data_IF_082172774186
#
_entry.id   IF_082172774186
#
_cell.length_a   1.000
_cell.length_b   1.000
_cell.length_c   1.000
_cell.angle_alpha   90.00
_cell.angle_beta   90.00
_cell.angle_gamma   90.00
#
_symmetry.space_group_name_H-M   'P 1'
#
loop_
_entity.id
_entity.type
_entity.pdbx_description
1 polymer ?
#
# COMPACT_ATOMS: atom_id res chain seq x y z
N UNK A 1 8.89 -12.46 -12.27
CA UNK A 1 9.10 -11.63 -11.39
C UNK A 1 8.74 -10.15 -11.65
N UNK A 2 8.29 -9.12 -10.80
CA UNK A 2 7.67 -7.84 -11.06
C UNK A 2 8.95 -6.83 -10.12
N UNK A 3 9.36 -5.89 -11.34
CA UNK A 3 10.08 -4.67 -10.41
C UNK A 3 8.89 -3.85 -9.45
N UNK A 4 10.34 -3.29 -8.68
CA UNK A 4 9.05 -1.92 -7.90
C UNK A 4 8.11 -1.35 -8.48
N UNK A 5 8.51 -0.58 -9.96
CA UNK A 5 7.24 0.16 -9.91
C UNK A 5 6.32 -0.83 -10.19
N UNK A 6 6.24 -1.52 -11.17
CA UNK A 6 5.66 -2.69 -12.15
C UNK A 6 4.57 -3.21 -10.40
N UNK A 7 4.89 -3.47 -9.20
CA UNK A 7 4.70 -4.08 -7.89
C UNK A 7 3.76 -2.87 -7.58
N UNK A 8 4.67 -1.63 -7.55
CA UNK A 8 3.66 -0.49 -7.29
C UNK A 8 2.73 -0.22 -8.16
N UNK A 9 2.46 -0.12 -9.32
CA UNK A 9 1.33 0.12 -10.40
C UNK A 9 0.45 -0.92 -10.18
N UNK A 10 0.71 -2.20 -9.96
CA UNK A 10 -0.36 -3.22 -9.46
C UNK A 10 -0.74 -3.23 -8.18
N UNK A 11 -0.82 -2.93 -7.26
CA UNK A 11 -0.83 -2.49 -5.95
C UNK A 11 -1.97 -1.38 -6.04
N UNK A 12 -1.56 -0.21 -7.00
CA UNK A 12 -2.11 1.09 -6.73
C UNK A 12 -3.69 0.52 -7.61
N UNK A 13 -3.69 -0.06 -8.79
CA UNK A 13 -4.64 -0.65 -9.59
C UNK A 13 -5.90 -1.60 -8.16
N UNK A 14 -5.30 -2.81 -7.84
CA UNK A 14 -5.70 -2.96 -6.79
C UNK A 14 -6.62 -2.20 -5.86
N UNK A 15 -6.11 -1.14 -5.06
CA UNK A 15 -6.37 -0.51 -3.72
C UNK A 15 -7.57 0.24 -4.78
N UNK A 16 -7.13 0.97 -5.54
CA UNK A 16 -8.32 1.68 -6.03
C UNK A 16 -9.47 1.03 -6.33
N UNK A 17 -9.28 -0.10 -7.34
CA UNK A 17 -10.71 -0.52 -7.34
C UNK A 17 -11.53 -1.16 -6.11
N UNK A 18 -11.22 -1.42 -5.27
CA UNK A 18 -11.82 -1.45 -3.83
C UNK A 18 -12.46 -0.33 -3.35
N UNK A 19 -11.14 0.86 -2.88
CA UNK A 19 -11.69 1.99 -1.94
C UNK A 19 -12.02 3.12 -3.03
N UNK A 20 -12.04 2.87 -4.78
CA UNK A 20 -12.93 4.10 -5.17
C UNK A 20 -13.33 3.31 -6.39
N UNK A 21 -14.25 2.56 -6.86
CA UNK A 21 -15.13 1.66 -7.67
C UNK A 21 -15.52 2.62 -8.97
N UNK A 22 -16.14 3.84 -8.57
CA UNK A 22 -16.51 4.34 -9.30
C UNK A 22 -15.66 5.28 -10.16
N UNK A 23 -14.32 5.21 -9.88
CA UNK A 23 -13.34 6.04 -10.78
C UNK A 23 -12.55 5.27 -11.53
N UNK A 24 -12.90 3.21 -11.51
CA UNK A 24 -12.13 2.59 -12.26
C UNK A 24 -12.64 1.64 -12.83
N UNK A 25 -12.21 1.83 -14.09
CA UNK A 25 -10.83 1.37 -14.30
C UNK A 25 -10.30 3.07 -14.44
N UNK A 26 -8.72 3.10 -13.77
CA UNK A 26 -7.98 4.13 -13.95
C UNK A 26 -7.15 4.39 -15.45
N UNK A 27 -7.68 5.81 -15.98
CA UNK A 27 -6.52 6.46 -16.83
C UNK A 27 -5.22 6.75 -16.44
N UNK A 28 -3.86 6.15 -17.24
CA UNK A 28 -2.65 6.46 -16.83
C UNK A 28 -2.25 7.50 -16.22
N UNK A 29 -3.09 9.04 -16.49
CA UNK A 29 -2.55 10.33 -15.24
C UNK A 29 -3.19 9.29 -14.08
N UNK A 30 -4.26 9.43 -13.74
CA UNK A 30 -5.03 9.07 -12.42
C UNK A 30 -4.25 7.71 -11.83
N UNK A 31 -3.67 7.00 -12.65
CA UNK A 31 -2.99 6.09 -12.16
C UNK A 31 -1.71 6.38 -11.56
N UNK A 32 -0.70 7.39 -12.58
CA UNK A 32 0.70 7.98 -12.16
C UNK A 32 0.45 8.83 -10.42
N UNK A 33 -0.85 9.50 -10.99
CA UNK A 33 -1.19 10.20 -9.13
C UNK A 33 -1.73 8.78 -7.68
N UNK A 34 -1.79 7.84 -8.68
CA UNK A 34 -2.49 6.89 -7.44
C UNK A 34 -0.90 6.37 -6.87
N UNK A 35 -0.12 6.08 -7.72
CA UNK A 35 1.12 5.53 -7.24
C UNK A 35 2.09 6.31 -6.91
N UNK A 36 1.83 7.60 -7.32
CA UNK A 36 2.77 9.00 -6.12
C UNK A 36 2.11 9.57 -4.89
N UNK A 37 0.56 8.97 -4.49
CA UNK A 37 0.35 9.43 -3.31
C UNK A 37 1.35 9.51 -2.38
N UNK A 38 0.94 10.00 -1.13
CA UNK A 38 1.43 10.29 -0.11
C UNK A 38 1.38 9.74 1.10
N UNK A 39 -0.31 9.47 1.60
CA UNK A 39 -0.18 8.47 2.19
C UNK A 39 -0.53 6.90 1.79
N UNK A 40 -0.50 5.72 2.79
CA UNK A 40 -0.49 4.49 2.11
C UNK A 40 0.34 3.68 1.22
N UNK A 41 1.82 4.48 1.34
CA UNK A 41 2.81 4.21 0.52
C UNK A 41 3.84 3.99 1.21
N UNK A 42 4.92 3.55 1.56
CA UNK A 42 6.45 3.04 1.67
C UNK A 42 7.36 2.40 0.99
N UNK A 43 8.10 2.96 0.46
CA UNK A 43 8.22 4.14 -0.18
C UNK A 43 7.62 5.22 -0.27
N UNK A 44 7.50 6.43 -0.38
CA UNK A 44 6.59 7.55 -1.03
C UNK A 44 7.83 7.50 -2.16
N UNK A 45 7.34 7.94 -3.67
CA UNK A 45 7.70 7.97 -4.70
C UNK A 45 7.09 8.71 -5.68
N UNK A 46 7.44 9.67 -6.82
CA UNK A 46 7.82 10.38 -7.90
C UNK A 46 7.54 9.97 -9.13
N UNK A 47 7.15 8.46 -9.71
CA UNK A 47 7.06 8.09 -10.75
C UNK A 47 6.80 9.13 -11.93
N UNK A 48 7.24 9.37 -12.92
CA UNK A 48 6.78 10.25 -14.70
C UNK A 48 5.39 9.00 -15.12
N UNK A 49 4.93 9.61 -15.50
CA UNK A 49 3.58 8.87 -16.64
C UNK A 49 4.45 8.45 -17.67
N UNK A 50 5.52 8.58 -17.82
CA UNK A 50 6.42 7.56 -19.18
C UNK A 50 6.40 6.00 -18.13
N UNK A 51 7.51 6.23 -17.40
CA UNK A 51 7.61 4.95 -16.07
C UNK A 51 6.34 4.41 -15.70
N UNK A 52 5.59 4.44 -15.18
CA UNK A 52 4.07 4.27 -15.21
C UNK A 52 3.92 3.48 -16.36
N UNK A 53 3.58 4.47 -17.39
CA UNK A 53 3.28 3.34 -18.67
C UNK A 53 4.43 2.59 -19.47
N UNK A 54 5.17 2.47 -19.00
CA UNK A 54 6.13 1.35 -19.17
C UNK A 54 6.33 0.18 -18.62
N UNK A 55 5.73 0.47 -17.24
CA UNK A 55 5.50 -0.53 -16.60
C UNK A 55 4.08 -1.01 -16.72
N UNK A 56 3.16 -0.59 -16.50
CA UNK A 56 1.88 -1.33 -17.42
C UNK A 56 1.64 -1.81 -18.52
N UNK A 57 2.69 -1.57 -19.68
CA UNK A 57 2.64 -2.67 -20.39
C UNK A 57 3.51 -4.03 -20.55
N UNK A 58 5.00 -3.82 -19.51
CA UNK A 58 5.38 -5.19 -18.84
C UNK A 58 4.38 -5.99 -17.84
N UNK A 59 3.56 -5.40 -17.30
CA UNK A 59 2.37 -5.86 -16.98
C UNK A 59 1.32 -6.65 -17.39
N UNK A 60 0.96 -6.07 -18.58
CA UNK A 60 0.33 -6.40 -19.83
C UNK A 60 0.78 -7.87 -20.41
N UNK A 61 2.12 -7.63 -20.85
CA UNK A 61 2.56 -8.89 -21.21
C UNK A 61 3.45 -9.92 -20.15
N UNK A 62 2.89 -9.75 -18.91
CA UNK A 62 2.84 -10.24 -18.07
C UNK A 62 1.26 -10.85 -17.51
N UNK A 63 0.11 -10.42 -18.44
CA UNK A 63 -1.00 -11.10 -18.39
C UNK A 63 -1.83 -10.60 -16.86
N UNK A 64 -1.02 -9.40 -16.41
CA UNK A 64 -1.87 -9.08 -14.92
C UNK A 64 -2.50 -7.84 -14.95
N UNK A 65 -2.27 -6.65 -16.25
CA UNK A 65 -3.24 -6.23 -16.24
C UNK A 65 -4.04 -5.88 -17.65
N UNK A 66 -4.60 -5.29 -18.02
CA UNK A 66 -5.45 -4.79 -19.42
C UNK A 66 -5.83 -3.33 -19.91
N UNK A 67 -5.62 -2.87 -20.87
CA UNK A 67 -6.58 -2.03 -21.32
C UNK A 67 -8.04 -2.15 -21.52
N UNK A 68 -8.81 -1.28 -21.02
CA UNK A 68 -10.16 -1.32 -21.19
C UNK A 68 -10.30 0.07 -22.24
N UNK A 69 -10.91 -0.04 -23.26
CA UNK A 69 -11.84 1.09 -23.74
C UNK A 69 -13.38 0.81 -23.45
N UNK A 70 -13.71 1.89 -22.95
CA UNK A 70 -15.46 2.53 -22.92
C UNK A 70 -16.10 2.72 -24.13
N UNK A 71 -17.31 2.21 -24.23
CA UNK A 71 -18.11 2.69 -25.16
C UNK A 71 -18.27 4.26 -25.16
N UNK A 72 -17.42 5.01 -24.75
CA UNK A 72 -17.65 6.53 -24.86
C UNK A 72 -16.63 7.25 -24.48
N UNK A 73 -15.58 6.73 -24.46
CA UNK A 73 -13.93 6.92 -23.91
C UNK A 73 -12.87 6.81 -25.08
N UNK A 74 -12.63 7.78 -25.31
CA UNK A 74 -11.36 7.59 -26.12
C UNK A 74 -10.03 7.42 -25.30
N UNK A 75 -10.06 7.60 -24.26
CA UNK A 75 -8.47 7.78 -23.58
C UNK A 75 -8.79 5.86 -22.77
N UNK A 76 -7.79 5.27 -23.37
CA UNK A 76 -7.32 4.33 -22.39
C UNK A 76 -7.55 4.21 -21.21
N UNK A 77 -7.95 3.42 -20.51
CA UNK A 77 -8.39 3.06 -18.85
C UNK A 77 -7.90 1.64 -19.01
N UNK A 78 -6.85 1.40 -17.82
CA UNK A 78 -6.25 0.38 -17.17
C UNK A 78 -7.03 -0.22 -15.96
N UNK A 79 -7.20 -1.66 -16.13
CA UNK A 79 -7.24 -2.61 -14.75
C UNK A 79 -6.47 -3.89 -14.63
N UNK A 80 -6.30 -4.19 -13.47
CA UNK A 80 -5.56 -5.78 -12.95
C UNK A 80 -6.45 -6.83 -13.28
N UNK A 81 -6.20 -7.86 -13.20
CA UNK A 81 -7.02 -9.31 -13.25
C UNK A 81 -5.79 -10.14 -12.30
N UNK A 82 -5.01 -10.09 -11.54
CA UNK A 82 -4.37 -10.66 -10.82
C UNK A 82 -5.13 -11.64 -9.67
N UNK A 83 -6.39 -11.26 -9.39
CA UNK A 83 -6.87 -12.20 -8.53
C UNK A 83 -7.40 -13.41 -9.47
N UNK A 84 -7.86 -13.10 -10.93
CA UNK A 84 -8.49 -14.39 -11.80
C UNK A 84 -7.29 -15.50 -12.22
N UNK A 85 -5.78 -14.74 -12.27
CA UNK A 85 -4.39 -15.35 -12.91
C UNK A 85 -4.10 -15.81 -11.33
N UNK A 86 -3.93 -15.39 -10.30
CA UNK A 86 -3.72 -15.84 -9.29
C UNK A 86 -4.31 -16.31 -8.21
N UNK A 87 -5.61 -16.76 -8.95
CA UNK A 87 -6.74 -17.61 -8.33
C UNK A 87 -6.80 -16.90 -6.36
N UNK A 88 -6.52 -15.77 -5.87
CA UNK A 88 -6.44 -15.37 -4.85
C UNK A 88 -7.94 -14.27 -4.48
N UNK A 89 -8.62 -14.81 -3.03
CA UNK A 89 -9.71 -14.71 -2.55
C UNK A 89 -9.52 -13.32 -1.75
N UNK A 90 -10.87 -12.37 -2.07
CA UNK A 90 -10.67 -10.97 -1.39
C UNK A 90 -9.73 -10.66 -0.01
N UNK A 91 -10.01 -11.58 0.66
CA UNK A 91 -8.87 -11.46 2.17
C UNK A 91 -7.71 -11.77 1.74
N UNK A 92 -6.54 -12.56 0.80
CA UNK A 92 -5.45 -12.55 0.28
C UNK A 92 -4.78 -11.47 -0.44
N UNK A 93 -5.95 -10.65 -1.48
CA UNK A 93 -5.73 -9.79 -2.68
C UNK A 93 -5.59 -8.76 -1.48
N UNK A 94 -6.34 -8.11 -0.59
CA UNK A 94 -6.31 -7.13 0.74
C UNK A 94 -4.73 -6.91 1.71
N UNK A 95 -3.78 -8.20 1.51
CA UNK A 95 -3.22 -8.38 2.06
C UNK A 95 -1.76 -8.60 1.33
N UNK A 96 -1.93 -8.97 -0.16
CA UNK A 96 -1.19 -8.76 -1.12
C UNK A 96 -1.05 -7.09 -1.52
N UNK A 97 -2.14 -6.69 -2.03
CA UNK A 97 -2.30 -4.94 -1.80
C UNK A 97 -1.50 -4.23 -0.89
N UNK A 98 -1.38 -4.75 0.24
CA UNK A 98 -1.15 -4.00 1.34
C UNK A 98 0.32 -3.71 1.67
N UNK A 99 0.85 -5.58 1.27
CA UNK A 99 2.62 -5.45 1.13
C UNK A 99 2.94 -4.97 -0.35
N UNK A 100 2.76 -5.56 -1.60
CA UNK A 100 3.22 -4.22 -2.31
C UNK A 100 2.88 -3.15 -2.01
N UNK A 101 2.19 -2.38 -1.63
CA UNK A 101 2.20 -1.28 -1.40
C UNK A 101 3.15 -0.23 -0.64
N UNK A 102 3.47 -0.70 0.94
CA UNK A 102 3.94 -0.17 2.12
C UNK A 102 5.23 -1.34 2.45
N UNK A 103 5.11 -2.39 1.57
CA UNK A 103 6.51 -3.70 2.42
C UNK A 103 6.08 -4.16 3.25
N UNK A 104 7.47 -4.51 3.77
CA UNK A 104 7.23 -5.99 4.99
C UNK A 104 6.66 -5.00 6.17
N UNK A 105 5.73 -5.68 6.66
CA UNK A 105 4.73 -5.73 7.56
C UNK A 105 4.77 -6.16 8.78
N UNK A 106 4.24 -6.35 10.26
CA UNK A 106 3.52 -7.24 10.90
C UNK A 106 1.99 -7.55 10.92
N UNK A 107 1.83 -8.78 11.62
CA UNK A 107 0.12 -9.06 11.71
C UNK A 107 -1.05 -7.64 11.93
N UNK A 108 -0.37 -6.72 12.93
CA UNK A 108 -1.03 -5.79 13.32
C UNK A 108 -1.03 -4.29 12.34
N UNK A 109 -0.04 -4.40 11.60
CA UNK A 109 0.37 -3.36 10.59
C UNK A 109 -0.62 -3.78 9.58
N UNK A 110 -0.79 -5.15 9.06
CA UNK A 110 -1.38 -5.54 7.79
C UNK A 110 -2.92 -5.84 8.32
N UNK A 111 -3.59 -5.92 9.73
CA UNK A 111 -5.07 -5.74 9.74
C UNK A 111 -5.15 -4.14 9.63
N UNK A 112 -4.44 -3.71 10.60
CA UNK A 112 -4.65 -1.67 10.45
C UNK A 112 -4.92 -1.39 8.80
N UNK A 113 -3.92 -1.87 8.09
CA UNK A 113 -3.40 -0.83 6.74
C UNK A 113 -4.51 -1.80 6.15
N UNK A 114 -4.77 -2.68 6.01
CA UNK A 114 -5.78 -3.76 5.45
C UNK A 114 -7.34 -3.52 5.59
N UNK A 115 -7.74 -2.84 6.40
CA UNK A 115 -9.16 -2.73 7.17
C UNK A 115 -10.36 -1.60 5.86
N UNK A 116 -9.49 -0.84 4.90
CA UNK A 116 -10.01 -0.12 4.05
C UNK A 116 -10.07 -1.19 2.88
N UNK A 117 -9.62 -2.42 2.74
CA UNK A 117 -9.62 -3.41 1.35
C UNK A 117 -10.52 -5.02 2.07
N UNK A 118 -10.35 -5.01 3.05
CA UNK A 118 -11.16 -6.00 3.72
C UNK A 118 -10.87 -6.03 5.13
N UNK A 119 -12.13 -6.02 6.17
CA UNK A 119 -12.63 -6.06 7.43
C UNK A 119 -12.07 -7.34 8.04
N UNK A 120 -11.01 -7.51 8.39
CA UNK A 120 -10.35 -8.87 9.12
C UNK A 120 -10.72 -8.77 10.71
N UNK A 121 -11.58 -9.54 10.59
CA UNK A 121 -12.34 -9.83 12.17
C UNK A 121 -11.46 -9.99 13.32
N UNK A 122 -10.23 -10.46 12.91
CA UNK A 122 -9.37 -11.10 14.34
C UNK A 122 -7.93 -10.86 13.44
N UNK A 123 -6.96 -11.09 14.60
CA UNK A 123 -5.57 -11.15 14.03
C UNK A 123 -5.28 -12.55 13.78
N UNK A 124 -5.78 -13.81 13.91
CA UNK A 124 -5.82 -15.02 13.77
C UNK A 124 -6.25 -14.95 12.04
N UNK A 125 -7.34 -14.60 11.72
CA UNK A 125 -7.85 -14.44 10.57
C UNK A 125 -7.11 -14.11 9.75
N UNK A 126 -5.80 -12.94 9.90
CA UNK A 126 -5.09 -12.27 9.10
C UNK A 126 -3.63 -13.23 9.03
N UNK A 127 -3.42 -13.96 10.21
CA UNK A 127 -2.32 -15.06 9.94
C UNK A 127 -2.50 -16.65 9.05
N UNK A 128 -4.07 -17.03 9.31
CA UNK A 128 -4.18 -17.73 8.68
C UNK A 128 -4.79 -17.28 6.85
N UNK A 129 -4.86 -16.07 6.37
CA UNK A 129 -5.00 -15.75 5.40
C UNK A 129 -3.43 -15.67 4.77
N UNK A 130 -1.96 -15.50 5.51
CA UNK A 130 -0.80 -15.13 5.32
C UNK A 130 -0.85 -17.10 5.52
N UNK A 131 -0.71 -17.65 5.88
CA UNK A 131 -0.12 -19.05 6.02
C UNK A 131 -0.87 -19.48 4.67
N UNK A 132 -2.24 -19.47 3.90
CA UNK A 132 -2.22 -19.98 2.71
C UNK A 132 -1.82 -19.37 1.79
N UNK A 133 -1.22 -17.93 1.70
CA UNK A 133 -0.46 -17.13 0.59
C UNK A 133 1.04 -17.92 0.96
N UNK A 134 1.74 -18.62 2.06
CA UNK A 134 3.38 -18.83 2.10
C UNK A 134 3.01 -20.44 1.93
N UNK A 135 1.67 -21.22 2.04
CA UNK A 135 2.30 -22.58 2.01
C UNK A 135 1.56 -22.83 0.39
N UNK A 136 1.43 -21.66 -0.15
CA UNK A 136 0.90 -22.07 -1.18
C UNK A 136 2.35 -22.82 -2.43
N UNK A 137 1.49 -23.67 -3.19
CA UNK A 137 2.13 -24.38 -4.29
C UNK A 137 1.83 -24.75 -5.29
N UNK A 138 2.96 -24.34 -6.47
CA UNK A 138 4.19 -24.36 -6.28
C UNK A 138 4.59 -22.65 -6.03
N UNK A 139 3.90 -22.08 -6.08
CA UNK A 139 4.42 -20.40 -6.24
C UNK A 139 3.67 -19.59 -4.65
N UNK A 140 4.78 -19.73 -3.59
CA UNK A 140 4.16 -18.76 -2.56
C UNK A 140 4.52 -17.11 -2.96
N UNK A 141 3.36 -17.22 -2.47
CA UNK A 141 3.81 -15.40 -2.73
C UNK A 141 3.81 -14.41 -1.34
N UNK A 142 3.87 -15.27 -0.14
CA UNK A 142 4.63 -14.35 0.85
C UNK A 142 5.50 -14.90 1.23
N UNK A 143 6.46 -14.38 1.81
CA UNK A 143 7.43 -14.79 2.95
C UNK A 143 6.97 -14.12 4.38
N UNK A 144 7.59 -15.19 5.42
CA UNK A 144 8.21 -14.63 6.94
C UNK A 144 9.36 -14.67 6.77
N UNK A 145 9.42 -13.18 7.56
CA UNK A 145 10.86 -12.51 7.96
C UNK A 145 12.03 -12.89 8.78
N UNK A 146 12.56 -13.54 9.40
CA UNK A 146 13.20 -13.50 9.97
C UNK A 146 13.27 -12.50 11.07
N UNK A 147 12.89 -12.63 12.42
CA UNK A 147 12.65 -11.10 13.63
C UNK A 147 14.34 -10.76 13.61
N UNK A 148 14.20 -9.35 13.61
CA UNK A 148 15.49 -8.77 13.92
C UNK A 148 15.45 -8.77 15.49
N UNK A 149 16.65 -8.14 16.02
CA UNK A 149 17.28 -7.92 17.41
C UNK A 149 16.42 -6.80 18.00
N UNK A 150 15.49 -6.67 19.15
CA UNK A 150 15.14 -5.40 19.15
C UNK A 150 13.40 -5.43 18.75
N UNK A 151 13.13 -6.44 18.03
CA UNK A 151 11.22 -6.63 16.82
C UNK A 151 10.96 -7.40 17.96
N UNK A 152 9.41 -7.05 18.56
CA UNK A 152 9.13 -8.41 19.17
C UNK A 152 8.28 -9.22 18.38
N UNK A 153 7.75 -8.77 17.12
CA UNK A 153 6.71 -9.29 15.99
C UNK A 153 7.61 -9.69 14.72
N UNK A 154 7.22 -11.32 14.21
CA UNK A 154 7.86 -11.34 12.87
C UNK A 154 7.37 -10.02 11.58
N UNK A 155 7.96 -10.00 10.35
CA UNK A 155 7.36 -9.01 9.61
C UNK A 155 6.93 -9.72 8.32
N UNK A 156 5.97 -9.83 7.21
CA UNK A 156 5.77 -10.66 6.46
C UNK A 156 5.78 -9.84 5.20
N UNK A 157 6.33 -10.11 3.58
CA UNK A 157 7.07 -9.70 3.01
C UNK A 157 6.36 -10.66 1.80
N UNK A 158 5.65 -10.02 0.30
CA UNK A 158 5.39 -10.52 -0.78
C UNK A 158 6.36 -10.73 -1.58
N UNK A 159 6.47 -11.98 -2.03
CA UNK A 159 7.61 -12.80 -3.32
C UNK A 159 7.15 -12.42 -4.69
N UNK A 160 6.49 -11.61 -4.83
CA UNK A 160 6.25 -10.79 -6.63
C UNK A 160 7.74 -10.68 -7.07
N UNK A 161 8.18 -10.05 -6.18
CA UNK A 161 9.70 -9.15 -6.91
C UNK A 161 10.77 -10.14 -6.78
N UNK A 162 10.75 -10.89 -6.34
CA UNK A 162 11.73 -12.33 -6.21
C UNK A 162 12.01 -12.80 -4.75
N UNK A 163 13.54 -13.08 -4.46
CA UNK A 163 13.68 -13.86 -3.13
C UNK A 163 14.12 -12.88 -2.34
N UNK A 164 13.86 -12.50 -1.53
CA UNK A 164 13.71 -11.31 -0.63
C UNK A 164 15.60 -10.96 0.02
N UNK A 165 16.02 -9.94 -0.78
CA UNK A 165 17.48 -9.80 0.16
C UNK A 165 17.44 -9.79 1.68
N UNK A 166 17.57 -10.83 2.30
CA UNK A 166 17.83 -10.59 4.11
C UNK A 166 18.85 -9.95 4.07
N UNK A 167 19.59 -9.56 3.17
CA UNK A 167 21.12 -8.81 4.03
C UNK A 167 20.61 -6.76 3.85
N UNK A 168 19.58 -6.67 2.92
CA UNK A 168 19.22 -5.61 2.22
C UNK A 168 18.29 -4.96 3.68
N UNK A 169 17.73 -5.82 4.15
CA UNK A 169 16.36 -5.67 5.04
C UNK A 169 17.55 -5.05 6.17
N UNK A 170 18.19 -5.89 6.69
CA UNK A 170 18.77 -5.88 7.93
C UNK A 170 19.71 -4.49 7.86
N UNK A 171 19.72 -3.76 6.87
CA UNK A 171 20.40 -2.50 6.67
C UNK A 171 19.35 -1.57 6.69
N UNK A 172 18.31 -1.84 6.57
CA UNK A 172 16.98 -0.91 6.42
C UNK A 172 17.20 -0.36 8.24
N UNK A 173 17.15 1.13 8.29
CA UNK A 173 16.47 1.34 9.62
C UNK A 173 15.57 1.09 9.89
N UNK A 174 14.80 0.83 11.52
CA UNK A 174 13.45 0.42 11.51
C UNK A 174 12.73 1.34 11.44
N UNK A 175 11.43 1.91 10.17
CA UNK A 175 10.72 2.87 10.38
C UNK A 175 9.88 3.05 11.49
N UNK A 176 10.25 4.43 12.52
CA UNK A 176 10.02 5.12 13.83
C UNK A 176 8.20 4.41 13.56
N UNK A 177 8.09 4.10 15.17
CA UNK A 177 6.70 3.19 15.08
C UNK A 177 5.88 4.56 14.92
N UNK A 178 4.33 4.33 14.38
CA UNK A 178 3.99 5.24 14.24
C UNK A 178 3.22 5.75 15.06
N UNK A 179 3.58 5.48 16.64
CA UNK A 179 3.20 6.05 17.64
C UNK A 179 3.59 7.33 17.87
N UNK A 180 5.14 7.18 17.56
CA UNK A 180 5.77 8.41 17.63
C UNK A 180 5.62 9.69 17.07
N UNK A 181 5.42 9.07 15.63
CA UNK A 181 4.83 10.77 14.90
C UNK A 181 3.35 10.66 14.95
N UNK A 182 2.08 10.04 15.26
CA UNK A 182 1.40 10.33 15.71
C UNK A 182 1.10 11.49 16.90
N UNK A 183 1.91 10.96 18.16
CA UNK A 183 1.98 11.65 19.25
C UNK A 183 2.81 13.28 18.70
N UNK A 184 3.94 13.27 18.17
CA UNK A 184 4.52 14.46 17.88
C UNK A 184 3.65 15.02 17.18
N UNK A 185 2.31 14.32 16.07
CA UNK A 185 1.82 15.27 15.62
C UNK A 185 0.44 15.71 15.99
N UNK A 186 0.07 14.97 17.44
CA UNK A 186 -0.75 15.38 18.63
C UNK A 186 -0.15 16.65 19.29
N UNK A 187 1.02 16.61 19.71
CA UNK A 187 1.79 17.65 20.76
C UNK A 187 2.10 18.73 19.93
N UNK A 188 2.42 18.71 18.27
CA UNK A 188 2.37 19.88 17.23
C UNK A 188 1.01 20.77 17.50
N UNK A 189 -0.29 19.72 16.60
CA UNK A 189 -1.35 20.42 16.72
C UNK A 189 -2.02 21.11 18.23
N UNK A 190 -1.67 20.32 19.48
CA UNK A 190 -2.06 21.15 20.37
C UNK A 190 -1.18 22.22 21.16
N UNK A 191 0.07 22.64 20.36
CA UNK A 191 0.84 24.06 20.06
C UNK A 191 0.08 24.80 19.51
N UNK A 192 -0.29 24.48 18.67
CA UNK A 192 -1.00 25.44 17.43
C UNK A 192 -2.41 25.88 17.87
N UNK A 193 -3.03 24.98 18.68
CA UNK A 193 -4.50 25.45 18.86
C UNK A 193 -4.57 26.20 20.57
N UNK A 194 -2.98 25.79 20.91
CA UNK A 194 -2.87 26.86 22.52
C UNK A 194 -2.75 28.08 21.83
N UNK A 195 -2.07 28.24 20.95
CA UNK A 195 -1.53 29.50 20.18
C UNK A 195 -2.14 30.62 19.65
N UNK A 196 -3.39 29.46 18.94
CA UNK A 196 -4.87 30.46 18.62
C UNK A 196 -5.37 30.91 19.26
N UNK A 197 -5.62 30.19 20.44
CA UNK A 197 -6.51 30.78 21.69
C UNK A 197 -5.73 31.86 22.45
N UNK A 198 -4.56 31.90 22.18
CA UNK A 198 -3.78 33.23 22.56
C UNK A 198 -3.90 34.08 21.85
N UNK A 199 -4.03 34.01 20.48
CA UNK A 199 -4.43 35.04 19.42
C UNK A 199 -5.89 35.69 19.68
N UNK A 200 -6.60 34.85 19.55
CA UNK A 200 -8.30 35.57 19.74
C UNK A 200 -8.05 35.48 20.81
N UNK A 201 -7.58 35.94 22.30
CA UNK A 201 -7.93 36.24 23.30
C UNK A 201 -7.38 38.05 23.34
N UNK A 202 -5.99 37.59 22.71
CA UNK A 202 -5.70 39.31 22.66
C UNK A 202 -6.48 40.03 21.59
N UNK A 203 -6.72 39.24 20.48
CA UNK A 203 -7.46 40.29 19.85
C UNK A 203 -8.84 40.17 20.01
N UNK A 204 -9.84 39.54 20.94
CA UNK A 204 -10.87 39.70 21.99
C UNK A 204 -10.89 41.29 22.54
N UNK A 205 -9.30 41.04 23.77
CA UNK A 205 -9.30 42.40 24.31
C UNK A 205 -8.94 43.59 23.96
N UNK A 206 -8.65 43.97 22.20
CA UNK A 206 -8.81 45.11 21.49
C UNK A 206 -10.38 45.58 21.53
N UNK A 207 -11.56 44.94 21.74
CA UNK A 207 -12.50 45.24 21.48
C UNK A 207 -13.57 45.37 22.42
N UNK A 208 -12.90 44.89 23.61
CA UNK A 208 -13.20 45.24 25.28
C UNK A 208 -12.75 46.52 25.50
#
# INVERSE_FOLDING_TARGET
MLSEIETRVLGSLIEKQVTTPEYYPLTLNALTLACNQKNNRNPVTSYSENQVADALESLREKNLAYVFYGSTSRVPKYKHVMPEVMHLSHPEMALMCVLMLRGAQTLGELRGNGSRLYEFSSLEEVEETLNKLITRDPDPLVARLPRQPGQKDGRFAHLLSGEIDLQAIEQTPPSPPRRTSLEEKVEALTAEVEKLKEQFDQFRKQFE
#
